data_IF_860491464050
#
_entry.id   IF_860491464050
#
_cell.length_a   1.000
_cell.length_b   1.000
_cell.length_c   1.000
_cell.angle_alpha   90.00
_cell.angle_beta   90.00
_cell.angle_gamma   90.00
#
_symmetry.space_group_name_H-M   'P 1'
#
loop_
_entity.id
_entity.type
_entity.pdbx_description
1 polymer ?
#
# COMPACT_ATOMS: atom_id res chain seq x y z
N UNK A 1 15.44 -66.82 24.14
CA UNK A 1 14.72 -65.71 24.70
C UNK A 1 15.15 -64.42 24.33
N UNK A 2 15.10 -63.47 23.75
CA UNK A 2 14.15 -63.74 22.32
C UNK A 2 14.43 -62.30 21.60
N UNK A 3 15.00 -62.73 20.43
CA UNK A 3 15.47 -61.29 19.72
C UNK A 3 14.10 -60.61 19.22
N UNK A 4 12.82 -60.81 19.59
CA UNK A 4 11.95 -60.13 19.04
C UNK A 4 11.29 -58.90 20.30
N UNK A 5 11.71 -59.07 21.01
CA UNK A 5 11.78 -57.65 21.64
C UNK A 5 12.54 -55.88 21.94
N UNK A 6 13.41 -56.82 20.98
CA UNK A 6 13.82 -55.19 20.12
C UNK A 6 13.11 -54.93 18.24
N UNK A 7 12.34 -55.90 17.66
CA UNK A 7 11.40 -55.68 16.87
C UNK A 7 10.37 -55.11 17.30
N UNK A 8 9.61 -55.37 18.65
CA UNK A 8 8.53 -54.97 19.12
C UNK A 8 9.04 -53.13 19.61
N UNK A 9 10.55 -52.70 19.97
CA UNK A 9 10.75 -51.64 19.78
C UNK A 9 10.31 -50.59 18.75
N UNK A 10 10.78 -50.74 17.60
CA UNK A 10 10.60 -50.56 16.25
C UNK A 10 9.61 -50.24 15.72
N UNK A 11 8.32 -50.56 16.61
CA UNK A 11 6.42 -50.67 15.92
C UNK A 11 6.39 -49.29 16.74
N UNK A 12 6.51 -49.32 17.74
CA UNK A 12 6.47 -47.83 19.17
C UNK A 12 7.40 -46.40 18.46
N UNK A 13 8.32 -46.79 17.60
CA UNK A 13 9.15 -45.60 16.56
C UNK A 13 8.77 -44.89 16.00
N UNK A 14 7.89 -46.43 14.81
CA UNK A 14 7.34 -45.75 13.43
C UNK A 14 5.96 -45.19 13.39
N UNK A 15 5.73 -45.68 15.17
CA UNK A 15 4.15 -45.31 15.20
C UNK A 15 4.25 -43.47 15.57
N UNK A 16 5.14 -42.77 16.35
CA UNK A 16 5.01 -41.63 16.80
C UNK A 16 5.33 -40.74 15.76
N UNK A 17 6.52 -40.89 14.84
CA UNK A 17 6.57 -40.65 13.51
C UNK A 17 5.53 -40.19 12.38
N UNK A 18 4.91 -41.50 12.45
CA UNK A 18 3.33 -41.38 11.68
C UNK A 18 2.23 -40.77 12.63
N UNK A 19 2.08 -40.50 13.66
CA UNK A 19 1.04 -39.86 14.42
C UNK A 19 1.94 -38.47 14.11
N UNK A 20 3.08 -37.91 14.55
CA UNK A 20 3.42 -36.59 14.03
C UNK A 20 3.10 -35.86 13.10
N UNK A 21 3.34 -37.02 11.77
CA UNK A 21 3.08 -36.47 10.46
C UNK A 21 1.08 -36.31 10.17
N UNK A 22 0.72 -37.64 10.81
CA UNK A 22 -1.02 -36.93 10.93
C UNK A 22 -1.35 -36.12 11.49
N UNK A 23 -0.56 -35.49 12.63
CA UNK A 23 -1.02 -34.42 13.23
C UNK A 23 -0.78 -33.12 11.90
N UNK A 24 0.31 -33.00 11.36
CA UNK A 24 0.87 -32.07 10.97
C UNK A 24 -0.67 -32.39 9.53
N UNK A 25 -0.83 -33.16 8.88
CA UNK A 25 -1.87 -33.23 7.88
C UNK A 25 -3.16 -32.93 8.53
N UNK A 26 -3.58 -32.99 9.72
CA UNK A 26 -4.72 -33.12 10.25
C UNK A 26 -4.82 -31.34 10.39
N UNK A 27 -3.62 -30.70 10.93
CA UNK A 27 -3.63 -29.49 11.20
C UNK A 27 -3.43 -28.43 9.48
N UNK A 28 -2.83 -29.34 8.22
CA UNK A 28 -3.26 -28.22 7.41
C UNK A 28 -4.42 -28.37 6.53
N UNK A 29 -5.04 -29.84 6.99
CA UNK A 29 -6.34 -29.53 6.64
C UNK A 29 -7.08 -28.68 7.34
N UNK A 30 -6.73 -28.54 8.43
CA UNK A 30 -7.75 -27.77 9.44
C UNK A 30 -7.85 -26.43 8.80
N UNK A 31 -6.19 -25.84 8.25
CA UNK A 31 -5.83 -24.13 7.63
C UNK A 31 -6.76 -24.49 6.61
N UNK A 32 -6.86 -25.66 5.76
CA UNK A 32 -7.56 -25.23 4.33
C UNK A 32 -8.95 -25.38 4.63
N UNK A 33 -9.55 -25.90 5.34
CA UNK A 33 -10.84 -26.16 5.18
C UNK A 33 -11.40 -24.96 6.42
N UNK A 34 -10.72 -24.43 7.64
CA UNK A 34 -11.50 -23.84 8.56
C UNK A 34 -10.78 -22.15 8.46
N UNK A 35 -10.26 -22.51 6.67
CA UNK A 35 -10.13 -20.79 5.98
C UNK A 35 -9.85 -19.78 6.94
N UNK A 36 -8.80 -19.51 7.37
CA UNK A 36 -8.50 -18.32 8.28
C UNK A 36 -9.42 -16.94 8.39
N UNK A 37 -9.85 -16.46 8.99
CA UNK A 37 -11.08 -15.40 8.90
C UNK A 37 -10.71 -14.32 8.02
N UNK A 38 -11.05 -14.03 6.82
CA UNK A 38 -10.90 -12.96 5.89
C UNK A 38 -11.24 -11.79 6.06
N UNK A 39 -10.19 -10.86 6.52
CA UNK A 39 -10.63 -9.14 6.86
C UNK A 39 -10.84 -8.85 5.24
N UNK A 40 -12.16 -7.68 4.79
CA UNK A 40 -12.00 -7.27 3.68
C UNK A 40 -12.15 -5.77 4.10
N UNK A 41 -11.35 -4.70 3.41
CA UNK A 41 -11.51 -3.74 4.16
C UNK A 41 -12.27 -3.20 2.92
N UNK A 42 -13.21 -2.31 2.65
CA UNK A 42 -14.25 -1.51 1.75
C UNK A 42 -13.37 0.28 1.94
N UNK A 43 -12.40 0.44 1.19
CA UNK A 43 -12.23 2.00 1.08
C UNK A 43 -13.03 3.13 0.84
N UNK A 44 -14.15 2.85 -0.04
CA UNK A 44 -15.55 4.05 -0.27
C UNK A 44 -16.42 3.91 0.52
N UNK A 45 -16.48 2.63 1.74
CA UNK A 45 -17.38 2.68 3.03
C UNK A 45 -16.38 2.94 4.18
N UNK A 46 -15.21 3.49 3.96
CA UNK A 46 -14.85 3.31 5.13
C UNK A 46 -14.56 2.21 6.53
N UNK A 47 -14.83 0.69 5.96
CA UNK A 47 -15.09 -0.29 6.62
C UNK A 47 -14.76 -1.47 6.75
N UNK A 48 -14.32 -2.20 7.53
CA UNK A 48 -13.42 -3.36 8.07
C UNK A 48 -14.51 -4.34 7.86
N UNK A 49 -14.61 -5.57 7.02
CA UNK A 49 -15.63 -6.88 6.98
C UNK A 49 -14.88 -7.61 7.67
N UNK A 50 -15.19 -8.15 9.16
CA UNK A 50 -14.48 -9.36 9.17
C UNK A 50 -15.41 -11.07 8.86
N UNK A 51 -15.00 -11.76 7.69
CA UNK A 51 -15.53 -12.46 7.72
C UNK A 51 -15.22 -14.37 8.41
N UNK A 52 -16.47 -14.09 9.40
CA UNK A 52 -16.31 -15.29 10.76
C UNK A 52 -17.91 -15.03 11.17
N UNK A 53 -18.39 -16.24 11.75
CA UNK A 53 -19.44 -16.11 12.57
C UNK A 53 -18.80 -16.00 14.41
N UNK A 54 -18.88 -15.00 14.68
CA UNK A 54 -19.10 -14.86 16.07
C UNK A 54 -20.05 -15.33 16.81
N UNK A 55 -20.86 -15.77 16.59
CA UNK A 55 -21.62 -17.18 17.06
C UNK A 55 -21.37 -18.61 16.97
N UNK A 56 -20.43 -18.97 15.64
CA UNK A 56 -20.26 -20.27 15.80
C UNK A 56 -19.05 -20.77 16.44
N UNK A 57 -18.18 -19.22 16.75
CA UNK A 57 -17.05 -19.45 17.82
C UNK A 57 -15.67 -19.44 17.16
N UNK A 58 -15.99 -19.10 15.29
CA UNK A 58 -14.80 -19.27 15.13
C UNK A 58 -13.70 -18.26 14.54
N UNK A 59 -14.10 -17.16 16.05
CA UNK A 59 -13.42 -15.98 16.37
C UNK A 59 -13.55 -16.66 18.00
N UNK A 60 -12.49 -16.69 18.77
CA UNK A 60 -12.31 -16.76 20.20
C UNK A 60 -11.40 -15.73 20.99
N UNK A 61 -11.71 -15.55 22.38
CA UNK A 61 -11.13 -14.89 22.91
C UNK A 61 -9.47 -14.97 23.08
N UNK A 62 -8.35 -13.95 22.53
CA UNK A 62 -7.37 -14.21 22.19
C UNK A 62 -7.16 -14.14 20.95
N UNK A 63 -8.00 -14.14 19.62
CA UNK A 63 -7.14 -13.92 19.01
C UNK A 63 -7.10 -12.64 17.77
N UNK A 64 -5.89 -12.49 16.80
CA UNK A 64 -5.71 -11.01 17.24
C UNK A 64 -5.61 -10.63 15.58
N UNK A 65 -6.57 -9.97 15.28
CA UNK A 65 -6.79 -9.09 13.88
C UNK A 65 -5.32 -8.13 13.73
N UNK A 66 -4.96 -8.41 12.58
CA UNK A 66 -3.89 -7.34 11.74
C UNK A 66 -3.84 -7.15 10.61
N UNK A 67 -4.03 -5.69 10.71
CA UNK A 67 -4.10 -5.29 9.58
C UNK A 67 -2.92 -4.04 9.06
N UNK A 68 -2.61 -3.93 7.97
CA UNK A 68 -1.98 -3.24 7.57
C UNK A 68 -2.43 -2.12 6.66
N UNK A 69 -2.36 -1.07 7.03
CA UNK A 69 -2.89 0.37 7.05
C UNK A 69 -2.14 1.53 6.35
N UNK A 70 -2.83 2.24 5.48
CA UNK A 70 -2.08 3.27 5.16
C UNK A 70 -2.84 4.53 5.53
N UNK A 71 -2.22 5.22 6.71
CA UNK A 71 -3.03 6.43 7.84
C UNK A 71 -2.44 7.51 6.80
N UNK A 72 -3.23 8.73 6.63
CA UNK A 72 -3.12 10.02 5.96
C UNK A 72 -2.43 10.62 7.81
N UNK A 73 -0.99 10.82 7.29
CA UNK A 73 -0.64 11.72 8.32
C UNK A 73 -0.62 13.13 8.21
N UNK A 74 -1.87 13.57 9.09
CA UNK A 74 -1.55 15.57 9.35
C UNK A 74 -0.26 16.19 9.19
N UNK A 75 0.26 17.13 8.18
CA UNK A 75 1.41 18.17 8.37
C UNK A 75 1.16 19.18 9.15
N UNK A 76 0.34 19.39 9.98
CA UNK A 76 0.32 19.99 11.19
C UNK A 76 1.24 19.33 12.15
N UNK A 77 1.16 17.84 12.83
CA UNK A 77 1.85 16.76 13.32
C UNK A 77 3.57 16.78 12.90
N UNK A 78 3.38 16.71 12.14
CA UNK A 78 4.92 16.15 10.56
C UNK A 78 4.90 17.02 9.66
N UNK A 79 5.83 18.42 9.93
CA UNK A 79 6.23 19.63 9.37
C UNK A 79 6.89 18.85 8.36
N UNK A 80 7.76 17.96 8.49
CA UNK A 80 9.01 17.28 7.66
C UNK A 80 8.11 16.74 5.74
N UNK A 81 6.77 16.75 5.78
CA UNK A 81 5.87 16.44 4.64
C UNK A 81 6.03 17.54 3.79
N UNK A 82 6.20 18.26 4.29
CA UNK A 82 6.40 19.97 3.23
C UNK A 82 7.42 19.92 2.72
N UNK A 83 8.52 19.44 3.34
CA UNK A 83 10.08 19.06 2.83
C UNK A 83 10.20 18.05 1.61
N UNK A 84 9.20 17.33 1.33
CA UNK A 84 9.26 16.52 0.05
C UNK A 84 9.90 17.36 -1.48
N UNK A 85 10.80 16.75 -2.13
CA UNK A 85 11.49 17.75 -2.81
C UNK A 85 10.14 17.59 -3.94
N UNK A 86 9.02 16.69 -4.48
CA UNK A 86 8.46 16.66 -5.78
C UNK A 86 7.39 17.80 -4.96
N UNK A 87 6.60 17.47 -3.61
CA UNK A 87 5.91 18.76 -2.90
C UNK A 87 6.31 20.18 -3.24
N UNK A 88 7.24 20.55 -3.22
CA UNK A 88 8.16 21.42 -3.38
C UNK A 88 8.57 21.52 -5.14
N UNK A 89 8.45 20.92 -5.73
CA UNK A 89 8.52 21.05 -7.37
C UNK A 89 7.14 21.39 -7.89
N UNK A 90 6.64 20.92 -7.56
CA UNK A 90 5.24 20.81 -7.85
C UNK A 90 4.20 21.90 -7.45
N UNK A 91 4.26 22.82 -6.11
CA UNK A 91 4.14 24.10 -5.85
C UNK A 91 4.63 25.04 -6.29
N UNK A 92 5.98 24.92 -7.06
CA UNK A 92 6.60 26.06 -7.56
C UNK A 92 6.00 25.94 -9.19
N UNK A 93 5.65 24.84 -9.55
CA UNK A 93 5.31 25.12 -11.25
C UNK A 93 3.70 25.64 -10.76
N UNK A 94 3.24 25.22 -9.95
CA UNK A 94 1.45 25.98 -9.76
C UNK A 94 1.53 27.32 -9.59
N UNK A 95 2.59 28.01 -8.98
CA UNK A 95 2.87 29.46 -8.76
C UNK A 95 3.11 29.62 -9.86
N UNK A 96 4.33 29.33 -10.69
CA UNK A 96 4.54 29.30 -12.42
C UNK A 96 3.34 29.96 -13.15
N UNK A 97 2.26 28.22 -12.78
CA UNK A 97 1.28 28.62 -14.16
C UNK A 97 0.44 29.85 -13.86
N UNK A 98 0.34 30.01 -12.54
CA UNK A 98 -0.81 31.09 -12.09
C UNK A 98 0.36 32.83 -12.16
N UNK A 99 0.99 32.72 -11.78
CA UNK A 99 1.98 34.17 -12.51
C UNK A 99 1.93 34.33 -14.21
N UNK A 100 2.15 33.19 -14.83
CA UNK A 100 2.52 33.21 -16.05
C UNK A 100 1.16 33.57 -16.77
N UNK A 101 -0.10 32.60 -16.04
CA UNK A 101 -2.03 33.64 -16.69
C UNK A 101 -2.12 35.28 -16.06
N UNK A 102 -1.48 35.53 -15.02
CA UNK A 102 -1.90 36.85 -14.80
C UNK A 102 -0.79 37.51 -15.74
N UNK A 103 0.57 37.03 -16.13
CA UNK A 103 1.13 38.19 -16.70
C UNK A 103 0.78 38.11 -18.52
N UNK A 104 0.39 37.02 -18.87
CA UNK A 104 -0.63 36.92 -20.21
C UNK A 104 -1.48 38.24 -20.41
N UNK A 105 -2.28 38.17 -19.37
CA UNK A 105 -3.58 39.51 -19.53
C UNK A 105 -2.73 40.73 -19.53
N UNK A 106 -1.83 40.71 -19.43
CA UNK A 106 -0.46 42.44 -19.67
C UNK A 106 0.63 42.04 -21.17
N UNK A 107 0.08 40.96 -22.01
CA UNK A 107 0.69 40.96 -23.45
C UNK A 107 0.43 42.31 -23.98
N UNK A 108 1.05 42.50 -24.58
CA UNK A 108 1.62 43.81 -25.44
C UNK A 108 1.81 45.24 -24.70
N UNK A 109 2.17 45.03 -22.94
CA UNK A 109 2.35 46.30 -22.77
C UNK A 109 3.73 46.47 -22.67
N UNK A 110 4.55 47.49 -23.40
CA UNK A 110 5.81 47.81 -23.63
C UNK A 110 6.49 48.30 -21.86
N UNK A 111 6.70 47.64 -21.34
CA UNK A 111 7.83 48.32 -19.67
C UNK A 111 8.96 49.60 -20.02
N UNK A 112 8.65 50.44 -19.35
CA UNK A 112 10.12 51.81 -20.10
C UNK A 112 11.34 51.01 -19.90
N UNK A 113 12.06 51.04 -20.87
CA UNK A 113 12.94 50.41 -21.29
C UNK A 113 13.09 49.26 -22.55
N UNK A 114 11.75 49.07 -23.06
CA UNK A 114 11.44 48.20 -24.48
C UNK A 114 11.52 46.99 -24.19
N UNK A 115 11.57 46.37 -22.53
CA UNK A 115 11.07 45.06 -22.31
C UNK A 115 9.84 44.84 -22.48
N UNK A 116 9.52 43.57 -23.40
CA UNK A 116 7.98 43.17 -23.35
C UNK A 116 7.77 42.03 -22.23
N UNK A 117 6.66 41.81 -21.74
CA UNK A 117 6.55 40.41 -20.83
C UNK A 117 6.61 39.35 -21.64
N UNK A 118 7.20 38.18 -21.58
CA UNK A 118 6.43 36.78 -21.99
C UNK A 118 5.92 36.02 -20.83
N UNK A 119 4.32 36.51 -21.13
CA UNK A 119 3.58 35.62 -19.96
C UNK A 119 3.41 34.37 -21.00
N UNK A 120 2.63 34.29 -21.82
CA UNK A 120 2.84 32.63 -22.23
C UNK A 120 3.76 31.85 -22.61
N UNK A 121 4.94 32.35 -22.70
CA UNK A 121 5.54 30.98 -22.53
C UNK A 121 6.17 30.66 -20.65
N UNK A 122 5.97 31.68 -20.43
CA UNK A 122 5.83 30.96 -18.63
C UNK A 122 4.98 29.76 -18.37
N UNK A 123 3.66 30.54 -19.10
CA UNK A 123 2.44 29.66 -19.12
C UNK A 123 2.86 28.13 -19.21
N UNK A 124 3.37 28.27 -20.55
CA UNK A 124 3.09 26.96 -21.45
C UNK A 124 4.48 26.28 -20.67
N UNK A 125 5.80 26.37 -20.59
CA UNK A 125 6.60 25.55 -19.48
C UNK A 125 5.85 25.37 -18.51
N UNK A 126 5.18 25.79 -17.73
CA UNK A 126 4.61 26.04 -15.99
C UNK A 126 3.72 24.86 -16.65
N UNK A 127 3.06 24.29 -17.22
CA UNK A 127 1.94 23.37 -17.88
C UNK A 127 2.61 21.95 -18.61
N UNK A 128 3.74 22.25 -19.05
CA UNK A 128 4.37 21.02 -19.41
C UNK A 128 5.02 20.56 -17.89
N UNK A 129 5.82 21.31 -16.99
CA UNK A 129 6.53 20.79 -16.03
C UNK A 129 5.61 20.02 -15.06
N UNK A 130 3.97 20.74 -14.75
CA UNK A 130 3.40 20.10 -13.98
C UNK A 130 2.78 18.66 -14.70
N UNK A 131 2.60 18.89 -16.22
CA UNK A 131 2.32 17.26 -16.66
C UNK A 131 3.68 15.93 -16.29
N UNK A 132 4.84 16.69 -16.71
CA UNK A 132 6.18 15.62 -16.07
C UNK A 132 5.91 14.87 -14.83
N UNK A 133 5.55 16.39 -13.90
CA UNK A 133 5.75 16.06 -12.51
C UNK A 133 4.48 14.97 -11.94
N UNK A 134 3.25 14.97 -12.87
CA UNK A 134 2.45 14.08 -12.08
C UNK A 134 2.55 12.60 -13.50
N UNK A 135 3.33 12.59 -14.45
CA UNK A 135 3.57 11.28 -14.60
C UNK A 135 4.66 10.67 -13.85
N UNK A 136 5.97 11.28 -13.43
CA UNK A 136 6.87 11.09 -12.03
C UNK A 136 6.28 10.42 -11.20
N UNK A 137 4.96 10.82 -10.82
CA UNK A 137 4.73 10.57 -9.20
C UNK A 137 3.81 9.19 -9.57
N UNK A 138 2.80 8.47 -10.94
CA UNK A 138 2.96 7.91 -11.08
C UNK A 138 3.82 6.59 -11.39
N UNK A 139 4.82 7.10 -11.94
CA UNK A 139 5.87 5.86 -12.17
C UNK A 139 6.39 5.72 -10.57
N UNK A 140 6.76 6.57 -9.72
CA UNK A 140 7.21 6.35 -8.59
C UNK A 140 7.01 5.27 -7.56
N UNK A 141 5.55 5.90 -7.47
CA UNK A 141 4.60 5.66 -6.53
C UNK A 141 3.33 4.61 -6.58
N UNK A 142 3.00 4.38 -7.93
CA UNK A 142 2.40 2.81 -8.33
C UNK A 142 3.08 1.96 -7.25
N UNK A 143 2.36 1.63 -5.96
CA UNK A 143 2.55 -0.20 -5.95
C UNK A 143 2.82 -0.69 -6.92
N UNK A 144 3.98 -1.58 -6.67
CA UNK A 144 4.30 -2.94 -7.66
C UNK A 144 2.80 -3.47 -8.21
N UNK A 145 2.26 -3.73 -9.43
CA UNK A 145 1.11 -4.34 -9.35
C UNK A 145 1.32 -5.79 -8.34
N UNK A 146 0.22 -5.95 -7.74
CA UNK A 146 -0.26 -6.71 -6.53
C UNK A 146 0.52 -8.15 -7.54
N UNK A 147 1.42 -8.59 -7.35
CA UNK A 147 2.12 -9.74 -7.71
C UNK A 147 0.52 -10.90 -7.07
N UNK A 148 -0.28 -11.74 -8.25
CA UNK A 148 -0.91 -12.21 -7.72
C UNK A 148 -0.60 -13.77 -8.13
N UNK A 149 -0.02 -14.45 -6.81
CA UNK A 149 0.71 -15.32 -6.53
C UNK A 149 -0.55 -16.25 -7.16
N UNK A 150 -1.06 -16.94 -7.80
CA UNK A 150 -2.34 -17.51 -7.77
C UNK A 150 -2.25 -19.53 -7.30
#
# INVERSE_FOLDING_TARGET
>A
MHLNDIADLHSFIGDLGYYEQMQQYLSVLDMKLTGNPQVSYVRNQNRLYIHGDFSDGDIKEDDYLIAECYQIISGSSHAAIYNDMWLKEYTTALIKQQWGSNLIKFEGMVLPGGVQLNGRQIFEDATQEIAQLREKIRLEHELPADFFMG
#
